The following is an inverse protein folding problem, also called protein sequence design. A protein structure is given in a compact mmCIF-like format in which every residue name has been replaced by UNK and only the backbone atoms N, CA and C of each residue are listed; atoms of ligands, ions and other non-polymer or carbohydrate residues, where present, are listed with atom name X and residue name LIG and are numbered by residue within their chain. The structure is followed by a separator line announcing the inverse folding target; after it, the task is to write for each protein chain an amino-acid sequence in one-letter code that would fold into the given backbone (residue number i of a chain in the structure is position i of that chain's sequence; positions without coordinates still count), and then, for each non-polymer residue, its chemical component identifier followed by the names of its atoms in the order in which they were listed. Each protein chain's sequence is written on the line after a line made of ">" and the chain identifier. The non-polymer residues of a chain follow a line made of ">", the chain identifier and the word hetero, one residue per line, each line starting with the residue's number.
data_IF_548074770115
#
_entry.id   IF_548074770115
#
_cell.length_a   1.000
_cell.length_b   1.000
_cell.length_c   1.000
_cell.angle_alpha   90.00
_cell.angle_beta   90.00
_cell.angle_gamma   90.00
#
_symmetry.space_group_name_H-M   'P 1'
#
loop_
_entity.id
_entity.type
_entity.pdbx_description
1 polymer ?
#
# COMPACT_ATOMS: atom_id res chain seq x y z
N UNK A 1 -9.65 1.18 -7.20
CA UNK A 1 -8.18 1.76 -7.84
C UNK A 1 -8.17 3.33 -6.92
N UNK A 2 -6.86 3.40 -7.09
CA UNK A 2 -6.33 4.97 -6.24
C UNK A 2 -7.38 6.16 -6.78
N UNK A 3 -7.15 6.94 -5.68
CA UNK A 3 -8.33 8.38 -6.11
C UNK A 3 -7.15 9.49 -7.32
N UNK A 4 -7.97 9.78 -8.24
CA UNK A 4 -7.64 11.01 -9.02
C UNK A 4 -7.30 11.90 -8.33
N UNK A 5 -6.19 12.63 -9.06
CA UNK A 5 -5.29 13.80 -8.37
C UNK A 5 -6.48 15.08 -8.41
N UNK A 6 -7.75 15.44 -8.88
CA UNK A 6 -8.39 16.44 -8.60
C UNK A 6 -9.40 15.96 -7.49
N UNK A 7 -9.62 14.33 -7.11
CA UNK A 7 -10.05 14.07 -5.69
C UNK A 7 -9.43 14.37 -4.83
N UNK A 8 -8.13 14.04 -4.79
CA UNK A 8 -7.10 14.13 -3.85
C UNK A 8 -6.87 15.99 -3.63
N UNK A 9 -7.08 16.44 -4.33
CA UNK A 9 -6.62 18.27 -4.43
C UNK A 9 -8.15 18.92 -3.56
N UNK A 10 -9.31 18.08 -4.06
CA UNK A 10 -10.32 18.69 -3.41
C UNK A 10 -10.71 18.32 -1.71
N UNK A 11 -9.90 16.46 -1.53
CA UNK A 11 -10.18 16.72 -0.40
C UNK A 11 -8.77 16.85 0.55
N UNK A 12 -7.84 17.52 0.29
CA UNK A 12 -7.07 18.67 0.88
C UNK A 12 -7.70 19.63 1.22
N UNK A 13 -7.93 20.24 -0.20
CA UNK A 13 -8.50 21.63 0.48
C UNK A 13 -9.58 21.50 1.52
N UNK A 14 -10.84 20.17 1.32
CA UNK A 14 -11.39 20.32 2.52
C UNK A 14 -11.05 20.34 4.03
N UNK A 15 -9.32 19.62 4.18
CA UNK A 15 -8.44 19.29 4.97
C UNK A 15 -8.11 20.49 5.63
N UNK A 16 -7.77 21.43 4.51
CA UNK A 16 -7.04 22.64 5.20
C UNK A 16 -8.03 23.65 5.37
N UNK A 17 -9.33 23.39 5.14
CA UNK A 17 -10.25 24.72 5.38
C UNK A 17 -10.81 24.41 7.26
N UNK A 18 -10.12 24.07 7.90
CA UNK A 18 -9.84 24.00 9.32
C UNK A 18 -8.67 24.52 9.92
N UNK A 19 -8.31 25.03 11.17
CA UNK A 19 -7.43 25.05 11.83
C UNK A 19 -6.15 24.76 11.62
N UNK A 20 -6.17 23.87 11.13
CA UNK A 20 -4.77 23.05 10.49
C UNK A 20 -4.05 23.75 9.85
N UNK A 21 -2.49 23.16 10.45
CA UNK A 21 -1.68 23.90 9.35
C UNK A 21 -0.88 23.23 8.26
N UNK A 22 -1.10 21.59 8.43
CA UNK A 22 -0.66 20.66 7.01
C UNK A 22 -1.52 19.81 7.16
N UNK A 23 -1.61 18.98 5.77
CA UNK A 23 -2.77 17.64 6.02
C UNK A 23 -1.54 16.77 4.65
N UNK A 24 -1.91 15.63 5.13
CA UNK A 24 -1.18 14.39 4.21
C UNK A 24 -2.34 13.24 4.03
N UNK A 25 -2.45 12.53 3.02
CA UNK A 25 -3.31 11.93 2.38
C UNK A 25 -2.57 10.41 1.86
N UNK A 26 -1.98 9.55 2.77
CA UNK A 26 -1.75 8.80 2.24
C UNK A 26 -2.67 6.87 1.79
N UNK A 27 -2.49 6.75 0.51
CA UNK A 27 -3.29 5.85 -0.28
C UNK A 27 -2.61 4.68 -0.77
N UNK A 28 -3.12 3.57 0.15
CA UNK A 28 -2.17 2.15 -0.37
C UNK A 28 -3.49 0.90 -0.99
N UNK A 29 -3.00 0.16 -1.76
CA UNK A 29 -3.46 -1.02 -2.41
C UNK A 29 -2.25 -1.85 -2.95
N UNK A 30 -2.63 -2.91 -2.18
CA UNK A 30 -1.52 -4.00 -2.54
C UNK A 30 -2.25 -5.58 -2.53
N UNK A 31 -1.58 -6.13 -3.04
CA UNK A 31 -1.39 -7.58 -3.34
C UNK A 31 -0.44 -8.99 -2.43
N UNK A 32 -0.70 -8.94 -1.30
CA UNK A 32 0.17 -10.43 -0.90
C UNK A 32 -0.41 -11.85 -1.53
N UNK A 33 0.32 -12.30 -1.99
CA UNK A 33 0.06 -14.00 -2.66
C UNK A 33 1.27 -15.21 -1.49
N UNK A 34 0.55 -15.92 -1.24
CA UNK A 34 1.11 -17.01 -0.10
C UNK A 34 1.01 -18.07 -0.80
N UNK A 35 2.03 -19.21 -1.15
CA UNK A 35 2.26 -20.51 -1.36
C UNK A 35 2.61 -21.19 -0.39
N UNK A 36 2.44 -22.28 -0.14
CA UNK A 36 2.99 -23.59 1.08
C UNK A 36 3.01 -24.78 0.58
N UNK A 37 4.04 -25.36 0.76
CA UNK A 37 4.55 -26.80 -0.42
C UNK A 37 4.87 -27.69 0.87
N UNK A 38 4.40 -29.17 1.47
CA UNK A 38 5.07 -29.91 1.76
C UNK A 38 5.50 -31.04 1.11
N UNK A 39 7.06 -31.65 1.05
CA UNK A 39 7.58 -32.29 0.23
C UNK A 39 7.13 -32.79 -1.25
N UNK A 40 7.10 -31.58 -1.62
CA UNK A 40 7.26 -31.39 -3.26
C UNK A 40 5.85 -31.08 -3.41
N UNK A 41 4.68 -31.28 -2.42
CA UNK A 41 3.20 -30.88 -3.18
C UNK A 41 2.42 -29.95 -2.42
N UNK A 42 2.02 -29.01 -3.45
CA UNK A 42 1.71 -27.58 -3.45
C UNK A 42 0.05 -27.88 -2.06
N UNK A 43 0.31 -27.78 -1.38
CA UNK A 43 -0.73 -27.57 -0.02
C UNK A 43 -1.77 -26.42 -0.13
N UNK A 44 -1.33 -25.20 0.21
CA UNK A 44 -2.05 -23.82 0.51
C UNK A 44 -1.83 -22.88 -0.49
N UNK A 45 -2.92 -22.09 -0.95
CA UNK A 45 -3.01 -20.78 -1.99
C UNK A 45 -3.73 -19.57 -1.28
N UNK A 46 -3.06 -18.55 -1.00
CA UNK A 46 -3.72 -17.79 -0.15
C UNK A 46 -3.40 -15.92 -1.08
N UNK A 47 -4.26 -15.26 -1.20
CA UNK A 47 -4.50 -14.27 -1.68
C UNK A 47 -5.04 -12.87 -1.15
N UNK A 48 -4.35 -12.13 -0.60
CA UNK A 48 -4.90 -11.04 0.17
C UNK A 48 -4.76 -9.71 -0.48
N UNK A 49 -5.67 -8.75 -0.63
CA UNK A 49 -5.81 -7.87 -1.28
C UNK A 49 -6.52 -6.18 0.20
N UNK A 50 -5.18 -6.04 -0.11
CA UNK A 50 -5.77 -4.44 0.55
C UNK A 50 -5.76 -3.73 0.29
N UNK A 51 -6.81 -2.52 0.34
CA UNK A 51 -6.73 -1.18 0.09
C UNK A 51 -7.16 -0.26 1.48
N UNK A 52 -6.78 0.95 1.16
CA UNK A 52 -7.24 1.87 2.62
C UNK A 52 -6.57 3.38 1.84
N UNK A 53 -7.18 4.34 2.51
CA UNK A 53 -6.30 5.71 2.76
C UNK A 53 -6.61 6.44 4.34
N UNK A 54 -5.60 6.67 4.39
CA UNK A 54 -5.16 7.25 5.59
C UNK A 54 -5.03 9.20 5.97
N UNK A 55 -5.33 9.55 6.65
CA UNK A 55 -5.66 10.77 6.37
C UNK A 55 -4.97 11.42 7.79
N UNK A 56 -3.64 12.29 7.61
CA UNK A 56 -3.15 12.37 8.81
C UNK A 56 -3.29 14.11 9.28
N UNK A 57 -4.04 15.44 10.37
CA UNK A 57 -3.61 16.87 10.06
C UNK A 57 -2.90 17.12 11.02
N UNK A 58 -1.87 18.40 10.85
CA UNK A 58 -1.36 18.56 11.84
C UNK A 58 -1.76 20.26 12.26
N UNK A 59 -1.43 20.42 13.52
CA UNK A 59 -1.54 21.73 13.93
C UNK A 59 -0.14 21.78 15.04
N UNK A 60 0.69 22.82 14.52
CA UNK A 60 1.63 22.94 15.45
C UNK A 60 2.26 21.37 15.83
N UNK A 61 2.63 20.71 16.68
CA UNK A 61 3.02 19.28 17.50
C UNK A 61 2.05 18.56 17.32
N UNK A 62 0.55 18.77 17.54
CA UNK A 62 -0.42 18.21 17.51
C UNK A 62 -0.72 17.33 16.13
N UNK A 63 -1.65 16.43 16.15
CA UNK A 63 -1.63 15.46 14.87
C UNK A 63 -3.04 14.85 15.67
N UNK A 64 -3.93 14.56 14.19
CA UNK A 64 -5.04 13.74 13.92
C UNK A 64 -4.65 12.72 12.95
N UNK A 65 -5.01 11.60 13.04
CA UNK A 65 -5.37 10.76 12.16
C UNK A 65 -6.41 9.70 12.17
N UNK A 66 -6.99 9.69 10.71
CA UNK A 66 -7.85 8.73 10.78
C UNK A 66 -7.69 7.58 9.26
N UNK A 67 -7.95 6.34 9.56
CA UNK A 67 -7.87 5.35 8.34
C UNK A 67 -8.98 4.75 7.81
N UNK A 68 -9.31 4.50 6.73
CA UNK A 68 -10.60 4.26 5.93
C UNK A 68 -10.40 2.98 4.68
N UNK A 69 -10.93 2.18 4.69
CA UNK A 69 -10.99 0.94 3.42
C UNK A 69 -11.85 1.55 2.47
N UNK A 70 -12.92 2.53 3.11
CA UNK A 70 -14.14 3.07 2.00
C UNK A 70 -13.64 4.31 1.17
N UNK A 71 -13.78 4.51 0.19
CA UNK A 71 -13.30 5.61 -0.88
C UNK A 71 -13.94 6.09 -1.38
N UNK A 72 -15.14 6.41 -1.53
CA UNK A 72 -16.34 6.69 -1.74
C UNK A 72 -15.84 8.50 -1.38
N UNK A 73 -16.19 9.56 -2.12
CA UNK A 73 -16.48 10.17 -1.89
C UNK A 73 -17.01 11.05 -0.32
N UNK A 74 -18.41 10.55 -0.24
CA UNK A 74 -18.74 10.69 1.05
C UNK A 74 -18.73 10.19 2.31
N UNK A 75 -17.78 9.51 1.85
CA UNK A 75 -17.03 8.29 3.37
C UNK A 75 -15.79 9.11 3.60
N UNK A 76 -15.24 9.50 2.86
CA UNK A 76 -13.88 10.01 2.44
C UNK A 76 -14.04 11.63 3.26
N UNK A 77 -15.19 12.44 3.10
CA UNK A 77 -15.59 13.80 3.48
C UNK A 77 -15.87 13.77 4.26
N UNK A 78 -17.07 12.15 5.19
CA UNK A 78 -17.34 12.49 6.42
C UNK A 78 -15.75 12.12 7.24
N UNK A 79 -14.88 11.07 7.21
CA UNK A 79 -13.60 10.88 7.44
C UNK A 79 -12.87 12.65 8.10
N UNK A 80 -12.42 13.16 7.14
CA UNK A 80 -12.56 14.57 6.83
C UNK A 80 -12.75 15.52 8.34
N UNK A 81 -14.19 15.28 8.03
CA UNK A 81 -15.09 16.10 9.06
C UNK A 81 -14.79 16.11 10.15
N UNK A 82 -14.39 14.59 10.75
CA UNK A 82 -14.36 14.10 12.02
C UNK A 82 -13.37 14.59 12.63
N UNK A 83 -11.82 14.10 11.36
CA UNK A 83 -10.48 14.98 12.03
C UNK A 83 -10.13 16.23 12.02
N UNK A 84 -11.29 17.16 11.39
CA UNK A 84 -11.17 18.31 11.92
C UNK A 84 -11.64 18.72 12.86
N UNK A 85 -12.73 18.42 13.60
CA UNK A 85 -12.95 18.41 14.73
C UNK A 85 -12.62 18.32 16.35
N UNK A 86 -10.96 18.07 15.60
CA UNK A 86 -9.99 17.72 17.11
C UNK A 86 -9.27 18.94 17.08
N UNK A 87 -9.83 19.74 15.74
CA UNK A 87 -8.74 21.33 15.65
C UNK A 87 -9.69 22.56 15.61
N UNK A 88 -11.38 22.59 16.11
CA UNK A 88 -11.90 23.13 15.80
C UNK A 88 -12.13 23.63 14.16
N UNK A 89 -13.36 24.41 13.78
CA UNK A 89 -13.63 24.86 12.28
C UNK A 89 -13.07 26.26 12.15
N UNK A 90 -12.46 26.13 11.43
CA UNK A 90 -12.05 27.86 10.35
C UNK A 90 -12.95 27.39 9.38
N UNK A 91 -13.38 28.94 9.05
CA UNK A 91 -13.66 29.03 7.98
C UNK A 91 -12.50 29.50 6.38
N UNK A 92 -11.82 28.58 6.27
CA UNK A 92 -10.75 29.25 5.20
C UNK A 92 -11.28 28.59 3.90
N UNK A 93 -10.68 29.73 2.86
CA UNK A 93 -10.60 29.38 0.84
C UNK A 93 -9.52 28.81 0.53
N UNK A 94 -9.20 27.67 0.61
CA UNK A 94 -7.50 27.21 0.31
C UNK A 94 -8.25 26.66 -1.08
N UNK A 95 -7.10 26.69 -2.12
CA UNK A 95 -7.02 26.24 -3.36
C UNK A 95 -5.53 25.04 -3.06
N UNK A 96 -6.03 24.24 -4.00
CA UNK A 96 -4.30 23.01 -3.56
C UNK A 96 -3.94 22.83 -5.16
N UNK A 97 -2.96 22.67 -5.83
CA UNK A 97 -2.71 22.04 -7.25
C UNK A 97 -1.44 20.93 -6.53
N UNK A 98 -1.96 19.97 -7.01
CA UNK A 98 -0.95 19.05 -6.89
C UNK A 98 -0.04 18.90 -7.93
N UNK A 99 1.10 18.71 -7.93
CA UNK A 99 2.65 18.31 -8.82
C UNK A 99 3.04 16.66 -8.62
N UNK A 100 2.71 16.76 -9.79
CA UNK A 100 3.02 14.63 -9.44
C UNK A 100 5.16 14.49 -9.78
N UNK A 101 5.78 14.40 -8.49
CA UNK A 101 7.14 14.39 -8.47
C UNK A 101 7.86 13.00 -9.16
N UNK A 102 8.09 13.16 -10.07
CA UNK A 102 8.60 11.59 -10.68
C UNK A 102 10.83 11.71 -9.89
N UNK A 103 10.98 10.63 -9.47
CA UNK A 103 12.29 10.47 -9.03
C UNK A 103 12.73 9.04 -10.01
N UNK A 104 13.76 9.03 -10.14
CA UNK A 104 14.57 8.12 -10.88
C UNK A 104 14.72 6.41 -9.91
N UNK A 105 13.70 5.83 -10.44
CA UNK A 105 14.26 4.76 -10.04
C UNK A 105 15.46 3.55 -10.29
N UNK A 106 16.07 3.78 -9.27
CA UNK A 106 17.22 3.32 -8.65
C UNK A 106 17.47 1.49 -9.33
N UNK A 107 16.05 0.74 -8.79
CA UNK A 107 15.63 -0.44 -8.76
C UNK A 107 14.65 -0.91 -9.33
N UNK A 108 14.88 -0.85 -11.15
CA UNK A 108 13.89 -0.92 -11.73
C UNK A 108 13.03 -2.67 -11.78
N UNK A 109 11.53 -2.52 -11.63
CA UNK A 109 10.94 -3.81 -11.15
C UNK A 109 11.16 -4.52 -12.76
N UNK A 110 11.97 -5.47 -12.72
CA UNK A 110 12.22 -6.05 -14.16
C UNK A 110 10.74 -7.06 -14.13
N UNK A 111 10.20 -7.66 -13.08
CA UNK A 111 9.42 -8.63 -13.04
C UNK A 111 8.19 -8.83 -12.10
N UNK A 112 6.93 -8.51 -12.00
CA UNK A 112 6.52 -8.58 -10.92
C UNK A 112 5.96 -9.89 -10.81
N UNK A 113 6.73 -10.49 -9.50
CA UNK A 113 6.10 -11.42 -8.99
C UNK A 113 4.95 -12.07 -8.15
N UNK A 114 4.18 -11.31 -8.02
CA UNK A 114 2.50 -11.14 -7.97
C UNK A 114 2.35 -11.99 -9.32
N UNK A 115 2.49 -11.22 -10.61
CA UNK A 115 1.56 -11.59 -11.77
C UNK A 115 2.43 -12.66 -12.57
N UNK A 116 4.14 -12.98 -11.91
CA UNK A 116 4.40 -14.68 -12.22
C UNK A 116 3.22 -15.80 -12.07
N UNK A 117 3.37 -16.80 -13.15
CA UNK A 117 2.56 -17.71 -13.63
C UNK A 117 2.31 -18.20 -12.44
N UNK A 118 1.12 -19.24 -11.96
CA UNK A 118 1.22 -20.40 -10.51
C UNK A 118 2.50 -21.56 -11.02
N UNK A 119 2.65 -21.57 -12.12
CA UNK A 119 2.91 -22.86 -12.32
C UNK A 119 4.31 -22.92 -12.48
N UNK A 120 5.17 -21.52 -12.58
CA UNK A 120 6.60 -21.01 -12.76
C UNK A 120 6.63 -20.78 -11.06
N UNK A 121 6.21 -20.58 -10.15
CA UNK A 121 6.04 -20.41 -8.89
C UNK A 121 6.43 -21.64 -8.05
N UNK A 122 5.36 -22.62 -8.40
CA UNK A 122 4.97 -24.04 -8.13
C UNK A 122 6.64 -24.72 -8.47
N UNK A 123 7.32 -24.84 -9.79
CA UNK A 123 8.60 -24.82 -10.30
C UNK A 123 9.28 -24.65 -9.20
N UNK A 124 9.62 -22.84 -9.13
CA UNK A 124 10.82 -22.82 -8.47
C UNK A 124 10.75 -23.86 -7.03
N UNK A 125 9.40 -23.46 -6.73
CA UNK A 125 9.40 -23.88 -4.89
C UNK A 125 10.12 -25.85 -4.96
N UNK A 126 9.16 -26.40 -6.05
CA UNK A 126 9.77 -27.74 -6.27
C UNK A 126 11.55 -27.95 -5.94
N UNK A 127 11.97 -27.22 -7.06
CA UNK A 127 13.68 -26.94 -7.21
C UNK A 127 14.08 -26.98 -5.73
N UNK A 128 13.50 -25.93 -5.00
CA UNK A 128 13.84 -25.66 -3.51
C UNK A 128 13.54 -27.03 -2.51
N UNK A 129 12.42 -27.57 -2.96
CA UNK A 129 12.40 -28.82 -2.40
C UNK A 129 13.53 -29.76 -2.53
N UNK A 130 13.77 -30.28 -3.48
CA UNK A 130 14.25 -31.09 -4.09
C UNK A 130 16.01 -30.84 -3.62
N UNK A 131 16.51 -29.65 -4.11
CA UNK A 131 18.06 -29.19 -3.06
C UNK A 131 17.98 -29.69 -1.80
N UNK A 132 17.07 -28.82 -1.45
CA UNK A 132 16.68 -29.31 0.74
C UNK A 132 17.09 -30.87 0.50
N UNK A 133 16.37 -31.19 0.33
CA UNK A 133 16.25 -33.17 0.21
C UNK A 133 17.21 -33.83 0.12
N UNK A 134 18.26 -33.07 -0.69
CA UNK A 134 19.11 -34.13 -1.79
C UNK A 134 20.52 -33.42 -0.77
N UNK A 135 20.53 -32.40 0.24
CA UNK A 135 21.25 -32.21 1.00
C UNK A 135 21.54 -33.53 1.79
N UNK A 136 20.60 -34.02 2.52
CA UNK A 136 21.11 -34.94 3.88
C UNK A 136 20.04 -36.09 3.37
N UNK A 137 20.12 -37.60 3.65
CA UNK A 137 19.69 -38.47 3.55
C UNK A 137 18.49 -38.62 5.15
N UNK A 138 19.16 -37.91 5.89
CA UNK A 138 18.13 -37.45 7.71
C UNK A 138 17.16 -36.76 7.58
N UNK A 139 16.90 -35.89 6.47
CA UNK A 139 15.90 -35.02 6.26
C UNK A 139 14.77 -35.85 5.51
N UNK A 140 13.54 -36.27 6.89
CA UNK A 140 12.38 -36.95 6.14
C UNK A 140 11.35 -36.16 5.49
N UNK A 141 11.33 -34.53 5.87
CA UNK A 141 9.95 -33.45 5.90
C UNK A 141 10.95 -32.08 5.02
N UNK A 142 10.23 -31.79 4.15
CA UNK A 142 10.68 -30.50 3.73
C UNK A 142 9.27 -29.67 3.61
N UNK A 143 9.19 -28.32 3.98
CA UNK A 143 8.17 -26.87 4.37
C UNK A 143 8.91 -25.96 3.33
N UNK A 144 8.57 -25.65 2.11
CA UNK A 144 8.72 -24.61 1.18
C UNK A 144 7.51 -23.07 1.39
N UNK A 145 7.86 -22.51 1.53
CA UNK A 145 6.81 -21.61 1.71
C UNK A 145 7.94 -20.01 0.56
N UNK A 146 6.13 -19.49 -0.49
CA UNK A 146 6.50 -18.32 -1.41
C UNK A 146 5.83 -17.34 -0.51
N UNK A 147 6.46 -16.41 -0.14
CA UNK A 147 5.56 -14.93 -0.32
C UNK A 147 5.91 -13.78 -1.40
N UNK A 148 5.09 -13.25 -2.09
CA UNK A 148 4.90 -12.40 -3.02
C UNK A 148 3.87 -11.12 -2.59
N UNK A 149 4.44 -9.96 -2.85
CA UNK A 149 4.18 -8.36 -2.33
C UNK A 149 3.97 -7.80 -3.09
N UNK A 150 3.02 -6.89 -3.86
CA UNK A 150 3.11 -5.93 -4.65
C UNK A 150 2.14 -4.61 -4.01
N UNK A 151 2.71 -3.90 -3.45
CA UNK A 151 2.18 -2.64 -2.80
C UNK A 151 2.45 -1.62 -3.77
N UNK A 152 1.32 -0.92 -4.03
CA UNK A 152 1.04 0.23 -4.68
C UNK A 152 0.77 1.52 -3.44
N UNK A 153 1.79 2.40 -3.56
CA UNK A 153 1.09 3.84 -2.65
C UNK A 153 1.61 5.21 -3.24
N UNK A 154 0.69 6.01 -2.68
CA UNK A 154 0.08 7.65 -3.51
C UNK A 154 0.41 8.16 -2.52
N UNK A 155 1.29 9.36 -2.44
CA UNK A 155 1.17 9.82 -1.11
C UNK A 155 1.00 11.57 -1.77
N UNK A 156 0.29 12.67 -1.03
CA UNK A 156 0.00 13.84 -1.34
C UNK A 156 -0.52 14.61 -0.15
N UNK A 157 0.05 15.73 -0.58
CA UNK A 157 -0.19 16.86 0.83
C UNK A 157 -0.82 18.13 0.46
N UNK A 158 -0.82 19.01 1.61
CA UNK A 158 -1.03 20.15 1.38
C UNK A 158 -0.35 21.43 0.72
N UNK A 159 1.14 20.89 0.54
CA UNK A 159 1.81 21.56 0.04
C UNK A 159 2.14 21.27 -1.40
N UNK A 160 1.03 20.80 -1.93
CA UNK A 160 0.98 20.51 -3.35
C UNK A 160 1.62 19.32 -3.91
N UNK A 161 2.34 18.25 -3.09
CA UNK A 161 3.45 17.31 -3.60
C UNK A 161 2.47 16.02 -3.68
N UNK A 162 2.46 15.34 -4.69
CA UNK A 162 2.14 14.01 -5.31
C UNK A 162 2.85 13.59 -5.63
N UNK A 163 3.41 12.13 -5.13
CA UNK A 163 4.16 11.07 -4.93
C UNK A 163 3.79 9.39 -4.91
N UNK A 164 3.61 8.92 -6.22
CA UNK A 164 3.45 7.28 -6.12
C UNK A 164 4.79 6.43 -6.17
N UNK A 165 4.72 5.08 -5.49
CA UNK A 165 5.92 4.30 -5.18
C UNK A 165 5.03 3.13 -5.65
N UNK A 166 5.78 2.26 -6.11
CA UNK A 166 5.75 0.57 -6.31
C UNK A 166 6.32 -0.28 -5.37
N UNK A 167 6.17 -0.51 -4.34
CA UNK A 167 6.80 -1.93 -3.48
C UNK A 167 6.85 -3.07 -3.72
N UNK A 168 7.46 -3.80 -4.26
CA UNK A 168 7.67 -5.46 -4.58
C UNK A 168 8.49 -5.79 -3.33
N UNK A 169 8.02 -7.10 -2.99
CA UNK A 169 8.72 -8.26 -2.11
C UNK A 169 8.66 -9.73 -2.04
N UNK A 170 9.41 -10.48 -2.30
CA UNK A 170 9.58 -11.74 -2.69
C UNK A 170 10.46 -12.57 -1.61
N UNK A 171 10.12 -13.48 -0.96
CA UNK A 171 10.80 -14.55 -0.13
C UNK A 171 10.36 -15.40 0.16
N UNK A 172 11.21 -16.49 -0.19
CA UNK A 172 11.06 -18.06 0.05
C UNK A 172 11.91 -18.39 1.07
#
# INVERSE_FOLDING_TARGET
>A
SMLKKEQLEKLLERCMASSCDFAEIFEEEGTTESLSMLNGKLEDTNVLIRAGIGIRLYKGVQSVYGYTNETSEESLNALVDDLRGGFGIESKSVSISLVEETHENLHPIKENPVEASLESKVALMVRASDAAKAYSDQIQKVSVGLASVCQNVQISNSEGRLVHDTRIRCRM
#
